data_IF_008917195011
#
_entry.id   IF_008917195011
#
_cell.length_a   1.000
_cell.length_b   1.000
_cell.length_c   1.000
_cell.angle_alpha   90.00
_cell.angle_beta   90.00
_cell.angle_gamma   90.00
#
_symmetry.space_group_name_H-M   'P 1'
#
loop_
_entity.id
_entity.type
_entity.pdbx_description
1 polymer ?
#
# COMPACT_ATOMS: atom_id res chain seq x y z
N UNK A 1 -1.26 17.80 -22.50
CA UNK A 1 -0.44 16.35 -22.77
C UNK A 1 0.07 15.32 -22.01
N UNK A 2 0.11 15.83 -20.43
CA UNK A 2 1.02 15.44 -19.35
C UNK A 2 0.04 14.48 -18.08
N UNK A 3 -1.15 14.02 -18.46
CA UNK A 3 -2.16 13.28 -17.58
C UNK A 3 -1.57 11.68 -17.43
N UNK A 4 -0.75 10.97 -18.57
CA UNK A 4 -0.34 9.57 -18.33
C UNK A 4 0.82 9.54 -17.53
N UNK A 5 1.37 10.43 -17.48
CA UNK A 5 2.52 9.84 -16.62
C UNK A 5 2.47 10.52 -15.14
N UNK A 6 1.46 10.97 -14.92
CA UNK A 6 0.92 11.51 -13.42
C UNK A 6 -0.23 10.51 -13.00
N UNK A 7 -0.94 10.03 -13.85
CA UNK A 7 -1.70 9.18 -13.47
C UNK A 7 -1.03 8.09 -13.45
N UNK A 8 0.05 7.47 -13.94
CA UNK A 8 1.00 5.75 -13.66
C UNK A 8 1.88 6.23 -12.45
N UNK A 9 2.13 6.89 -12.09
CA UNK A 9 3.35 7.62 -11.13
C UNK A 9 1.93 7.85 -9.63
N UNK A 10 1.04 8.10 -9.81
CA UNK A 10 0.06 7.98 -8.46
C UNK A 10 -0.97 6.47 -8.43
N UNK A 11 -0.81 5.83 -9.38
CA UNK A 11 -1.50 4.42 -9.09
C UNK A 11 -0.47 3.63 -8.74
N UNK A 12 0.92 3.91 -9.14
CA UNK A 12 2.21 2.95 -8.31
C UNK A 12 1.93 2.98 -6.85
N UNK A 13 1.76 3.88 -6.03
CA UNK A 13 1.45 3.95 -4.51
C UNK A 13 0.84 2.98 -4.22
N UNK A 14 -0.52 2.78 -4.40
CA UNK A 14 -1.31 2.09 -4.16
C UNK A 14 -0.86 0.48 -4.30
N UNK A 15 -0.52 0.39 -5.70
CA UNK A 15 -0.05 -0.80 -5.73
C UNK A 15 0.35 -1.33 -5.11
N UNK A 16 1.78 -0.70 -4.94
CA UNK A 16 2.81 -1.02 -4.09
C UNK A 16 2.62 -1.50 -2.37
N UNK A 17 1.77 -0.51 -2.15
CA UNK A 17 1.11 -0.77 -0.65
C UNK A 17 0.36 -1.99 -0.61
N UNK A 18 -0.69 -2.17 -1.69
CA UNK A 18 -1.42 -3.00 -1.52
C UNK A 18 -0.62 -4.79 -1.84
N UNK A 19 0.06 -4.52 -2.38
CA UNK A 19 1.03 -5.91 -2.73
C UNK A 19 1.99 -6.26 -1.27
N UNK A 20 2.25 -5.31 -0.16
CA UNK A 20 2.52 -5.57 0.69
C UNK A 20 1.40 -5.69 1.73
N UNK A 21 0.20 -5.18 1.73
CA UNK A 21 -0.50 -5.84 2.28
C UNK A 21 -1.45 -7.12 2.25
N UNK A 22 -1.42 -7.79 0.79
CA UNK A 22 -1.58 -8.82 0.83
C UNK A 22 -0.72 -10.43 0.97
N UNK A 23 0.84 -9.66 0.54
CA UNK A 23 2.11 -10.42 1.42
C UNK A 23 2.20 -10.81 3.22
N UNK A 24 1.95 -9.37 3.57
CA UNK A 24 1.61 -9.42 5.19
C UNK A 24 0.42 -10.23 5.67
N UNK A 25 -0.45 -10.54 4.90
CA UNK A 25 -1.46 -11.34 5.67
C UNK A 25 -1.26 -12.28 5.21
N UNK A 26 -0.76 -12.80 4.20
CA UNK A 26 -0.11 -14.05 4.05
C UNK A 26 1.02 -14.53 4.84
N UNK A 27 2.23 -14.16 4.68
CA UNK A 27 3.14 -14.35 5.86
C UNK A 27 2.97 -14.07 6.93
N UNK A 28 2.97 -13.05 7.50
CA UNK A 28 2.62 -13.14 8.78
C UNK A 28 3.30 -12.11 9.72
N UNK A 29 2.71 -11.94 10.64
CA UNK A 29 3.90 -10.74 11.63
C UNK A 29 5.42 -10.34 11.49
N UNK A 30 5.85 -11.41 11.29
CA UNK A 30 7.40 -11.44 11.44
C UNK A 30 8.18 -11.27 10.11
N UNK A 31 7.10 -11.62 8.81
CA UNK A 31 7.63 -10.78 7.67
C UNK A 31 7.19 -9.49 7.03
N UNK A 32 6.18 -9.40 7.26
CA UNK A 32 4.88 -7.73 7.03
C UNK A 32 5.90 -6.49 7.27
N UNK A 33 6.60 -6.65 8.18
CA UNK A 33 7.34 -5.37 8.75
C UNK A 33 8.59 -5.25 7.36
N UNK A 34 9.22 -5.80 7.61
CA UNK A 34 10.33 -5.76 6.17
C UNK A 34 10.03 -6.35 4.83
N UNK A 35 9.05 -7.01 4.85
CA UNK A 35 8.65 -6.37 3.42
C UNK A 35 7.93 -5.21 3.07
N UNK A 36 7.27 -4.50 3.92
CA UNK A 36 6.24 -3.43 3.76
C UNK A 36 7.65 -2.33 3.75
N UNK A 37 8.90 -2.37 4.84
CA UNK A 37 10.33 -1.66 4.87
C UNK A 37 10.33 -1.29 3.18
N UNK A 38 11.21 -2.34 2.80
CA UNK A 38 11.97 -2.70 1.57
C UNK A 38 10.70 -2.24 0.64
N UNK A 39 9.31 -2.70 0.36
CA UNK A 39 8.41 -2.15 -0.77
C UNK A 39 8.52 -0.14 -0.38
N UNK A 40 8.41 0.18 0.07
CA UNK A 40 8.33 1.67 1.12
C UNK A 40 10.12 2.19 0.88
N UNK A 41 11.55 1.44 0.93
CA UNK A 41 12.10 1.94 0.73
C UNK A 41 12.40 2.21 -1.35
N UNK A 42 11.55 1.40 -1.97
CA UNK A 42 11.94 1.44 -3.23
C UNK A 42 11.18 2.32 -3.57
N UNK A 43 10.29 3.17 -2.86
CA UNK A 43 9.83 4.10 -3.57
C UNK A 43 10.26 5.06 -3.32
N UNK A 44 10.21 5.71 -1.45
CA UNK A 44 11.30 6.66 -1.71
C UNK A 44 12.65 6.20 -2.85
N UNK A 45 13.18 5.13 -3.13
CA UNK A 45 14.30 5.58 -4.21
C UNK A 45 14.37 5.91 -5.34
N UNK A 46 12.88 5.66 -5.87
CA UNK A 46 12.10 5.95 -6.71
C UNK A 46 12.09 7.58 -7.18
N UNK A 47 12.61 8.72 -6.04
CA UNK A 47 12.64 9.99 -6.02
C UNK A 47 11.23 10.49 -5.89
N UNK A 48 9.90 9.63 -5.64
CA UNK A 48 8.81 10.53 -5.57
C UNK A 48 8.68 11.13 -4.35
N UNK A 49 9.26 11.10 -3.20
CA UNK A 49 9.22 11.46 -1.98
C UNK A 49 10.71 11.48 -1.20
N UNK A 50 10.98 11.76 -0.20
CA UNK A 50 11.82 12.64 1.35
C UNK A 50 12.15 10.57 1.67
N UNK A 51 13.52 10.77 1.26
CA UNK A 51 13.81 9.23 1.27
C UNK A 51 13.82 8.87 3.19
N UNK A 52 13.11 7.90 3.17
CA UNK A 52 12.72 7.01 4.87
C UNK A 52 11.01 7.24 5.16
N UNK A 53 10.24 8.53 4.56
CA UNK A 53 9.06 8.20 4.79
C UNK A 53 8.53 7.34 4.01
N UNK A 54 8.42 6.88 3.00
CA UNK A 54 7.83 5.30 2.16
C UNK A 54 8.33 4.30 3.01
N UNK A 55 9.60 4.27 3.14
CA UNK A 55 10.02 2.67 4.41
C UNK A 55 9.31 2.82 5.88
N UNK A 56 9.41 4.22 6.27
CA UNK A 56 8.70 3.77 7.69
C UNK A 56 6.91 3.48 7.41
N UNK A 57 6.48 4.30 6.30
CA UNK A 57 4.86 4.04 6.52
C UNK A 57 4.69 2.75 6.03
N UNK A 58 5.39 2.55 4.53
CA UNK A 58 5.85 0.72 4.61
C UNK A 58 5.73 -0.38 5.81
N UNK A 59 6.54 -0.01 6.43
CA UNK A 59 7.22 -0.87 7.51
C UNK A 59 5.76 -0.93 8.38
N UNK A 60 5.24 0.31 9.01
CA UNK A 60 3.81 0.43 10.03
C UNK A 60 2.87 -0.42 8.73
N UNK A 61 2.41 -0.14 8.13
CA UNK A 61 1.55 -0.74 7.03
C UNK A 61 1.47 -2.52 6.92
N UNK A 62 2.67 -2.64 6.96
CA UNK A 62 3.20 -4.53 7.41
C UNK A 62 2.73 -4.82 8.87
N UNK A 63 3.15 -4.15 9.90
CA UNK A 63 2.60 -4.58 10.94
C UNK A 63 1.31 -4.54 10.97
N UNK A 64 0.69 -3.79 10.46
CA UNK A 64 -0.93 -3.60 10.67
C UNK A 64 -1.54 -4.70 9.47
N UNK A 65 -1.26 -4.78 8.59
CA UNK A 65 -1.80 -5.75 8.15
C UNK A 65 -1.47 -6.77 8.16
N UNK A 66 -0.71 -7.23 8.82
CA UNK A 66 -0.45 -8.83 9.36
C UNK A 66 -1.51 -9.22 10.23
N UNK A 67 -2.33 -8.32 11.20
CA UNK A 67 -2.71 -8.13 11.71
C UNK A 67 -4.36 -8.42 11.57
N UNK A 68 -4.61 -7.96 10.24
CA UNK A 68 -5.89 -8.07 9.39
C UNK A 68 -6.45 -9.50 10.07
N UNK A 69 -8.10 -9.83 10.63
CA UNK A 69 -8.54 -10.68 10.74
C UNK A 69 -8.51 -11.84 9.54
N UNK A 70 -8.25 -12.93 9.07
CA UNK A 70 -8.94 -13.30 7.89
C UNK A 70 -9.55 -14.73 8.36
N UNK A 71 -11.21 -14.90 7.78
CA UNK A 71 -11.66 -16.19 7.58
C UNK A 71 -11.23 -17.11 6.92
N UNK A 72 -11.59 -17.88 6.42
CA UNK A 72 -12.01 -19.26 5.65
C UNK A 72 -12.25 -19.13 4.21
N UNK A 73 -13.00 -16.99 3.92
CA UNK A 73 -13.73 -17.07 3.13
C UNK A 73 -12.41 -15.89 2.24
N UNK A 74 -12.69 -16.52 0.88
CA UNK A 74 -11.04 -15.76 -0.18
C UNK A 74 -10.96 -14.26 -0.14
N UNK A 75 -12.26 -13.40 0.38
CA UNK A 75 -12.53 -12.31 0.28
C UNK A 75 -12.25 -11.69 1.83
N UNK A 76 -12.32 -12.27 2.92
CA UNK A 76 -12.04 -12.18 3.92
C UNK A 76 -11.09 -11.15 4.19
N UNK A 77 -11.19 -10.13 4.73
CA UNK A 77 -10.07 -8.65 5.04
C UNK A 77 -10.12 -8.02 3.88
N UNK A 78 -11.05 -8.15 2.72
CA UNK A 78 -10.84 -7.17 1.82
C UNK A 78 -10.76 -5.64 1.94
N UNK A 79 -11.90 -5.14 2.62
CA UNK A 79 -12.19 -3.91 3.30
C UNK A 79 -11.12 -3.39 4.22
N UNK A 80 -10.82 -4.27 5.22
CA UNK A 80 -9.34 -4.04 6.00
C UNK A 80 -8.58 -3.64 5.17
N UNK A 81 -8.16 -4.55 3.87
CA UNK A 81 -6.88 -4.36 3.35
C UNK A 81 -6.91 -3.19 2.25
N UNK A 82 -8.08 -2.95 1.74
CA UNK A 82 -8.63 -1.76 1.03
C UNK A 82 -7.98 -0.54 1.90
N UNK A 83 -8.83 -0.24 3.03
CA UNK A 83 -8.41 1.07 3.86
C UNK A 83 -7.02 1.23 4.54
N UNK A 84 -6.71 -0.03 5.05
CA UNK A 84 -4.76 0.09 5.16
C UNK A 84 -4.00 0.56 4.28
N UNK A 85 -4.64 -0.22 2.42
CA UNK A 85 -3.72 0.18 1.47
C UNK A 85 -4.12 1.72 1.21
N UNK A 86 -5.54 1.96 1.22
CA UNK A 86 -5.96 3.96 0.67
C UNK A 86 -4.80 4.59 2.35
N UNK A 87 -5.18 4.10 3.54
CA UNK A 87 -4.32 4.81 4.36
C UNK A 87 -3.46 5.57 4.19
N UNK A 88 -2.28 4.29 4.10
CA UNK A 88 -1.03 4.16 3.75
C UNK A 88 -0.62 5.14 2.84
N UNK A 89 -1.20 5.23 1.68
CA UNK A 89 -1.04 5.59 0.11
C UNK A 89 -1.46 7.54 0.50
N UNK A 90 -2.35 7.38 1.52
CA UNK A 90 -2.53 8.79 2.09
C UNK A 90 -1.99 9.33 2.79
N UNK A 91 -1.32 9.13 3.50
CA UNK A 91 -0.01 8.93 4.43
C UNK A 91 1.29 9.27 3.85
N UNK A 92 1.43 8.65 3.00
CA UNK A 92 2.90 8.72 2.48
C UNK A 92 2.91 10.17 1.85
N UNK A 93 1.99 10.05 0.85
CA UNK A 93 1.21 10.93 -0.38
C UNK A 93 1.09 12.76 0.59
N UNK A 94 0.65 13.12 1.84
CA UNK A 94 0.67 13.45 2.80
C UNK A 94 1.63 14.09 3.66
N UNK A 95 2.79 13.19 3.57
CA UNK A 95 3.84 13.46 4.90
C UNK A 95 4.24 14.24 3.58
N UNK A 96 5.05 13.30 2.61
CA UNK A 96 5.58 14.19 1.12
C UNK A 96 5.21 15.31 0.97
N UNK A 97 3.95 15.75 0.77
CA UNK A 97 3.42 16.91 0.43
C UNK A 97 3.57 18.09 1.45
N UNK A 98 3.65 17.92 2.74
CA UNK A 98 3.85 18.58 3.87
C UNK A 98 5.22 18.82 3.83
N UNK A 99 6.21 17.80 3.92
CA UNK A 99 7.69 18.28 3.72
C UNK A 99 8.13 18.58 2.78
N UNK A 100 7.27 19.31 1.09
CA UNK A 100 7.38 19.83 0.45
C UNK A 100 7.61 21.13 0.58
N UNK A 101 6.91 21.62 1.60
CA UNK A 101 5.65 22.70 1.99
C UNK A 101 4.26 23.19 1.06
N UNK A 102 3.83 21.89 0.45
CA UNK A 102 2.92 22.29 -0.33
C UNK A 102 1.85 21.60 0.84
N UNK A 103 0.12 22.50 0.22
CA UNK A 103 -1.25 22.15 1.35
C UNK A 103 -1.58 20.99 0.26
N UNK A 104 -1.81 20.27 0.94
CA UNK A 104 -2.73 18.53 0.27
C UNK A 104 -3.94 19.03 -0.24
N UNK A 105 -3.95 19.15 -1.22
CA UNK A 105 -5.26 19.22 -2.24
C UNK A 105 -5.99 17.86 -1.87
N UNK A 106 -6.71 17.39 -0.82
CA UNK A 106 -7.45 16.57 -0.44
C UNK A 106 -9.07 15.46 -1.99
N UNK A 107 -9.22 16.70 -2.10
CA UNK A 107 -10.79 16.68 -3.30
C UNK A 107 -10.57 15.39 -4.47
N UNK A 108 -9.79 15.79 -5.12
CA UNK A 108 -9.41 14.74 -6.52
C UNK A 108 -8.69 13.55 -6.12
N UNK A 109 -7.55 13.80 -5.05
CA UNK A 109 -6.63 12.38 -4.80
C UNK A 109 -7.75 11.75 -4.04
N UNK A 110 -8.51 11.43 -3.50
CA UNK A 110 -9.00 10.86 -2.42
C UNK A 110 -9.64 9.49 -2.86
N UNK A 111 -10.77 9.77 -4.25
CA UNK A 111 -11.38 9.07 -4.71
C UNK A 111 -10.46 8.09 -6.03
N UNK A 112 -8.98 9.01 -6.33
CA UNK A 112 -8.44 7.81 -6.99
C UNK A 112 -7.48 7.47 -6.20
N UNK A 113 -7.42 7.04 -4.62
CA UNK A 113 -6.62 6.50 -4.37
C UNK A 113 -7.58 5.33 -3.11
N UNK A 114 -8.43 5.66 -3.14
CA UNK A 114 -9.60 4.70 -2.91
C UNK A 114 -9.87 3.57 -4.00
N UNK A 115 -10.26 4.12 -4.90
CA UNK A 115 -10.65 3.86 -5.82
C UNK A 115 -9.42 2.37 -6.82
N UNK A 116 -8.03 3.22 -6.64
CA UNK A 116 -6.73 2.34 -7.02
C UNK A 116 -6.38 1.58 -5.60
N UNK A 117 -6.77 1.54 -4.46
CA UNK A 117 -6.72 1.27 -3.53
C UNK A 117 -7.55 -0.64 -3.59
N UNK A 118 -8.62 0.32 -3.63
CA UNK A 118 -9.93 -1.14 -3.96
C UNK A 118 -9.35 -2.12 -4.77
N UNK A 119 -9.34 -1.66 -6.54
CA UNK A 119 -9.06 -2.80 -7.64
C UNK A 119 -7.35 -3.19 -7.71
N UNK A 120 -6.43 -2.59 -6.71
CA UNK A 120 -5.39 -3.44 -6.21
C UNK A 120 -5.57 -4.65 -5.52
N UNK A 121 -6.14 -4.10 -4.34
CA UNK A 121 -6.90 -5.33 -3.41
C UNK A 121 -7.48 -6.69 -3.92
N UNK A 122 -8.57 -5.91 -4.51
CA UNK A 122 -9.39 -6.78 -5.12
C UNK A 122 -8.79 -7.93 -6.51
N UNK A 123 -7.60 -7.22 -6.68
CA UNK A 123 -6.97 -7.79 -8.03
C UNK A 123 -5.65 -8.89 -7.60
N UNK A 124 -5.63 -8.66 -6.19
CA UNK A 124 -3.89 -9.32 -5.52
C UNK A 124 -5.07 -9.85 -4.11
N UNK A 125 -5.70 -9.64 -3.58
CA UNK A 125 -6.50 -10.85 -2.92
C UNK A 125 -6.67 -12.08 -3.02
N UNK A 126 -6.80 -12.83 -4.26
CA UNK A 126 -7.21 -13.79 -4.65
C UNK A 126 -5.56 -14.77 -4.54
N UNK A 127 -4.80 -13.78 -4.77
CA UNK A 127 -3.50 -14.43 -4.89
C UNK A 127 -2.65 -14.85 -3.61
N UNK A 128 -3.17 -14.34 -2.60
CA UNK A 128 -3.01 -14.37 -1.41
C UNK A 128 -2.63 -16.66 -1.11
N UNK A 129 -3.73 -16.80 -1.65
CA UNK A 129 -3.78 -18.14 -0.94
C UNK A 129 -2.83 -19.38 -1.67
N UNK A 130 -2.25 -18.97 -2.93
CA UNK A 130 -0.59 -19.11 -3.85
C UNK A 130 -0.06 -18.71 -2.77
N UNK A 131 0.22 -17.03 -2.66
CA UNK A 131 1.78 -17.04 -1.81
C UNK A 131 1.30 -18.21 -0.28
N UNK A 132 0.57 -18.15 0.24
CA UNK A 132 0.77 -18.94 1.52
C UNK A 132 1.15 -20.55 1.64
N UNK A 133 1.04 -21.43 0.05
CA UNK A 133 1.29 -22.54 -0.20
C UNK A 133 2.95 -22.88 -0.75
N UNK A 134 3.39 -21.14 -1.82
CA UNK A 134 4.47 -21.01 -1.49
C UNK A 134 5.99 -21.01 -0.41
N UNK A 135 5.22 -21.24 1.11
CA UNK A 135 6.12 -20.56 1.87
C UNK A 135 5.90 -21.91 2.92
N UNK A 136 5.00 -23.09 3.05
CA UNK A 136 5.44 -24.17 3.59
C UNK A 136 6.42 -25.07 2.93
#
# INVERSE_FOLDING_TARGET
SSVLPAIGLSAAIPVVFAVVVVLAMAWGPTVGPSVGFGAGLLIDLTGTGTLGVGALVGCVLGVVAARIPVDRWRWSGAGWATLATAAAALLDTGINAVLAGRVPSVSLNLLWVLGGAALCVLVLLPTRAWLQEAVR
#
